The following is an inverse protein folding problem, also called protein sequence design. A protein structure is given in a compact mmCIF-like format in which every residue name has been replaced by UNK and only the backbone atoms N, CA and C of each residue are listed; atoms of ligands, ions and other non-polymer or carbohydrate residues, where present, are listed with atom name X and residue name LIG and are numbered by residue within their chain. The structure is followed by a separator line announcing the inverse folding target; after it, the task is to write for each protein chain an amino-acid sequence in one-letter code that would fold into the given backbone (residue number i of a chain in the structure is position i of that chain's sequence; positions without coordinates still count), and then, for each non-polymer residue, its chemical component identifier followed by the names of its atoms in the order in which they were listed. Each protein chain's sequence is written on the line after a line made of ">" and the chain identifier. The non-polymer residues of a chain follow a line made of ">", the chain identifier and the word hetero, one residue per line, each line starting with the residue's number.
data_IF_857385004089
#
_entry.id   IF_857385004089
#
_cell.length_a   1.000
_cell.length_b   1.000
_cell.length_c   1.000
_cell.angle_alpha   90.00
_cell.angle_beta   90.00
_cell.angle_gamma   90.00
#
_symmetry.space_group_name_H-M   'P 1'
#
loop_
_entity.id
_entity.type
_entity.pdbx_description
1 polymer ?
#
# COMPACT_ATOMS: atom_id res chain seq x y z
N UNK A 1 -35.37 -25.20 18.10
CA UNK A 1 -34.85 -23.43 17.58
C UNK A 1 -34.67 -23.98 15.92
N UNK A 2 -35.86 -22.88 15.11
CA UNK A 2 -36.06 -22.71 14.27
C UNK A 2 -34.47 -22.18 13.25
N UNK A 3 -34.12 -22.41 12.18
CA UNK A 3 -32.56 -22.37 11.23
C UNK A 3 -33.29 -20.86 11.07
N UNK A 4 -34.52 -19.71 10.26
CA UNK A 4 -35.08 -18.73 10.10
C UNK A 4 -34.67 -17.69 11.46
N UNK A 5 -35.30 -18.60 12.88
CA UNK A 5 -34.66 -17.77 14.03
C UNK A 5 -33.08 -17.49 14.37
N UNK A 6 -32.50 -18.35 14.24
CA UNK A 6 -30.54 -18.34 14.37
C UNK A 6 -30.66 -17.12 13.61
N UNK A 7 -30.71 -17.41 12.13
CA UNK A 7 -30.62 -16.37 10.73
C UNK A 7 -31.16 -14.57 10.89
N UNK A 8 -32.01 -14.76 12.29
CA UNK A 8 -32.38 -13.52 12.17
C UNK A 8 -32.06 -12.66 13.57
N UNK A 9 -31.60 -13.91 14.76
CA UNK A 9 -30.23 -13.05 15.82
C UNK A 9 -28.90 -12.76 15.17
N UNK A 10 -28.90 -13.32 14.35
CA UNK A 10 -27.28 -13.12 13.40
C UNK A 10 -27.28 -11.90 12.81
N UNK A 11 -28.48 -11.55 12.02
CA UNK A 11 -29.12 -9.86 11.48
C UNK A 11 -29.17 -9.27 12.28
N UNK A 12 -30.21 -9.54 13.52
CA UNK A 12 -30.05 -8.16 14.67
C UNK A 12 -28.90 -8.12 14.92
N UNK A 13 -27.66 -8.95 15.23
CA UNK A 13 -26.20 -8.52 15.98
C UNK A 13 -25.88 -7.79 14.95
N UNK A 14 -26.06 -8.13 13.53
CA UNK A 14 -24.89 -7.54 12.41
C UNK A 14 -25.50 -6.16 12.03
N UNK A 15 -26.81 -5.81 12.41
CA UNK A 15 -27.70 -4.44 12.07
C UNK A 15 -26.87 -3.14 13.25
N UNK A 16 -25.95 -3.96 14.38
CA UNK A 16 -25.73 -3.44 15.92
C UNK A 16 -26.13 -3.60 17.49
N UNK A 17 -27.24 -4.53 16.85
CA UNK A 17 -28.43 -4.49 18.16
C UNK A 17 -27.16 -5.12 19.12
N UNK A 18 -27.16 -4.87 20.57
CA UNK A 18 -26.58 -5.44 21.77
C UNK A 18 -27.45 -6.66 21.81
N UNK A 19 -26.66 -7.66 22.81
CA UNK A 19 -27.38 -8.99 23.63
C UNK A 19 -28.61 -9.16 23.97
N UNK A 20 -28.62 -7.92 24.74
CA UNK A 20 -30.12 -7.64 25.54
C UNK A 20 -31.07 -6.92 24.72
N UNK A 21 -30.69 -5.68 23.92
CA UNK A 21 -31.61 -5.72 22.52
C UNK A 21 -32.98 -6.73 22.11
N UNK A 22 -31.51 -7.51 21.34
CA UNK A 22 -32.07 -8.85 20.91
C UNK A 22 -32.77 -10.02 21.76
N UNK A 23 -32.33 -9.97 22.68
CA UNK A 23 -33.14 -10.88 23.46
C UNK A 23 -34.66 -10.25 23.93
N UNK A 24 -34.60 -8.99 24.35
CA UNK A 24 -35.69 -8.49 24.38
C UNK A 24 -36.70 -8.15 23.13
N UNK A 25 -36.60 -8.21 21.52
CA UNK A 25 -36.89 -8.09 20.84
C UNK A 25 -37.39 -9.30 20.19
N UNK A 26 -36.51 -10.66 20.64
CA UNK A 26 -36.73 -11.70 20.13
C UNK A 26 -37.30 -13.13 21.03
N UNK A 27 -37.56 -12.35 22.29
CA UNK A 27 -38.01 -13.01 23.31
C UNK A 27 -37.12 -14.18 24.14
N UNK A 28 -36.06 -14.44 23.31
CA UNK A 28 -34.61 -15.58 23.18
C UNK A 28 -33.97 -15.20 24.59
N UNK A 29 -34.15 -16.14 25.58
CA UNK A 29 -32.80 -15.60 26.51
C UNK A 29 -31.59 -15.05 25.97
N UNK A 30 -30.89 -14.16 27.11
CA UNK A 30 -29.84 -13.84 26.35
C UNK A 30 -28.42 -14.98 26.34
N UNK A 31 -28.44 -15.63 26.91
CA UNK A 31 -27.27 -16.89 26.78
C UNK A 31 -27.36 -17.49 25.87
N UNK A 32 -28.56 -17.45 25.11
CA UNK A 32 -28.59 -18.59 24.36
C UNK A 32 -28.64 -17.66 22.64
N UNK A 33 -28.90 -16.31 22.46
CA UNK A 33 -28.15 -15.56 22.34
C UNK A 33 -26.98 -15.32 21.70
N UNK A 34 -26.32 -15.23 22.99
CA UNK A 34 -24.68 -15.37 23.02
C UNK A 34 -24.54 -16.45 22.60
N UNK A 35 -25.06 -17.62 22.91
CA UNK A 35 -24.23 -18.66 22.20
C UNK A 35 -24.07 -18.97 20.78
N UNK A 36 -25.32 -18.52 20.46
CA UNK A 36 -25.61 -18.59 18.67
C UNK A 36 -25.16 -17.41 18.13
N UNK A 37 -24.71 -16.34 18.45
CA UNK A 37 -23.53 -15.50 17.94
C UNK A 37 -22.33 -16.05 17.62
N UNK A 38 -21.97 -16.69 19.05
CA UNK A 38 -20.64 -17.23 19.26
C UNK A 38 -20.35 -18.81 18.61
N UNK A 39 -21.37 -19.43 17.97
CA UNK A 39 -21.25 -20.03 17.69
C UNK A 39 -21.02 -20.71 15.92
N UNK A 40 -21.88 -19.05 15.67
CA UNK A 40 -22.21 -18.46 13.84
C UNK A 40 -20.60 -18.26 13.29
N UNK A 41 -19.45 -17.94 14.54
CA UNK A 41 -17.92 -17.62 14.08
C UNK A 41 -18.55 -16.11 13.36
N UNK A 42 -18.90 -15.66 12.88
CA UNK A 42 -19.37 -13.91 12.35
C UNK A 42 -18.78 -13.07 13.11
N UNK A 43 -18.62 -13.20 14.23
CA UNK A 43 -18.70 -12.13 15.34
C UNK A 43 -17.03 -12.35 15.94
N UNK A 44 -15.97 -12.64 15.32
CA UNK A 44 -14.94 -13.12 15.93
C UNK A 44 -13.71 -12.91 14.49
N UNK A 45 -12.64 -12.96 14.62
CA UNK A 45 -11.70 -12.72 13.63
C UNK A 45 -11.94 -13.98 12.57
N UNK A 46 -11.76 -13.80 11.46
CA UNK A 46 -12.20 -14.97 10.25
C UNK A 46 -10.79 -15.56 10.49
N UNK A 47 -10.68 -16.70 10.32
CA UNK A 47 -9.56 -17.69 10.42
C UNK A 47 -8.79 -17.74 8.69
N UNK A 48 -9.58 -18.09 8.12
CA UNK A 48 -9.36 -18.03 6.61
C UNK A 48 -9.12 -17.09 6.22
N UNK A 49 -9.83 -15.89 6.24
CA UNK A 49 -9.36 -14.11 5.98
C UNK A 49 -7.29 -14.49 6.51
N UNK A 50 -7.56 -13.93 7.84
CA UNK A 50 -6.37 -14.27 8.63
C UNK A 50 -4.89 -15.00 7.93
N UNK A 51 -5.08 -16.45 7.89
CA UNK A 51 -4.21 -16.81 6.88
C UNK A 51 -3.95 -16.38 5.66
N UNK A 52 -4.93 -15.64 4.81
CA UNK A 52 -4.65 -15.65 3.18
C UNK A 52 -3.73 -14.11 3.86
N UNK A 53 -4.19 -13.37 4.25
CA UNK A 53 -4.17 -11.90 4.41
C UNK A 53 -2.73 -11.57 5.87
N UNK A 54 -2.02 -12.67 5.75
CA UNK A 54 -1.18 -12.19 7.01
C UNK A 54 0.41 -12.08 6.03
N UNK A 55 0.58 -10.63 6.52
CA UNK A 55 2.45 -10.40 6.12
C UNK A 55 3.14 -11.09 6.59
N UNK A 56 4.03 -11.95 6.07
CA UNK A 56 4.72 -12.53 6.07
C UNK A 56 6.27 -11.95 6.98
N UNK A 57 6.97 -12.47 7.69
CA UNK A 57 8.23 -12.17 8.38
C UNK A 57 8.90 -12.24 7.30
N UNK A 58 10.08 -11.30 7.76
CA UNK A 58 11.42 -11.24 6.60
C UNK A 58 12.30 -12.17 7.53
N UNK A 59 12.65 -13.41 6.43
CA UNK A 59 13.38 -14.89 6.35
C UNK A 59 15.26 -14.00 5.66
N UNK A 60 16.12 -14.30 6.42
CA UNK A 60 17.70 -13.66 6.30
C UNK A 60 17.90 -14.30 4.93
N UNK A 61 17.94 -13.02 3.90
CA UNK A 61 18.04 -13.96 1.91
C UNK A 61 19.33 -14.04 2.61
N UNK A 62 20.10 -15.21 1.42
CA UNK A 62 21.34 -15.42 1.25
C UNK A 62 22.04 -15.27 0.03
N UNK A 63 21.26 -14.00 -0.72
CA UNK A 63 21.61 -13.45 -1.59
C UNK A 63 23.02 -12.46 -1.45
N UNK A 64 23.83 -12.52 -2.40
CA UNK A 64 25.22 -11.61 -2.61
C UNK A 64 24.43 -10.59 -3.29
N UNK A 65 24.60 -9.09 -2.10
CA UNK A 65 24.31 -7.80 -3.02
C UNK A 65 25.35 -7.79 -3.93
N UNK A 66 24.82 -7.56 -4.92
CA UNK A 66 25.54 -7.29 -6.29
C UNK A 66 25.98 -5.42 -6.07
N UNK A 67 27.17 -5.25 -5.63
CA UNK A 67 27.66 -3.48 -6.02
C UNK A 67 27.06 -3.39 -7.25
N UNK A 68 25.96 -2.26 -7.41
CA UNK A 68 25.92 -1.82 -8.64
C UNK A 68 26.92 -0.83 -8.98
N UNK A 69 27.79 -0.71 -10.58
CA UNK A 69 29.10 -0.08 -10.94
C UNK A 69 28.83 1.27 -10.91
N UNK A 70 29.75 1.74 -10.79
CA UNK A 70 29.80 3.49 -11.03
C UNK A 70 29.29 3.84 -12.17
N UNK A 71 28.49 4.92 -12.39
CA UNK A 71 27.94 5.84 -14.11
C UNK A 71 29.28 6.14 -14.38
N UNK A 72 29.35 6.30 -15.34
CA UNK A 72 29.91 7.35 -16.41
C UNK A 72 30.53 8.38 -16.11
N UNK A 73 30.88 9.24 -16.30
CA UNK A 73 31.05 10.52 -16.28
C UNK A 73 31.00 10.86 -17.67
N UNK A 74 29.77 11.98 -17.22
CA UNK A 74 29.21 13.14 -19.00
C UNK A 74 29.46 14.72 -18.95
N UNK A 75 29.96 14.70 -19.56
CA UNK A 75 29.94 16.28 -19.79
C UNK A 75 28.85 16.80 -20.96
N UNK A 76 27.48 17.58 -20.13
CA UNK A 76 26.27 17.50 -20.25
C UNK A 76 26.24 19.20 -20.39
N UNK A 77 26.52 20.17 -19.62
CA UNK A 77 26.38 21.56 -19.94
C UNK A 77 27.71 22.29 -20.28
N UNK A 78 28.85 21.68 -20.33
CA UNK A 78 30.09 22.07 -20.67
C UNK A 78 30.74 22.35 -19.62
N UNK A 79 30.27 23.40 -18.25
CA UNK A 79 30.54 23.53 -17.00
C UNK A 79 31.22 22.43 -16.18
N UNK A 80 32.44 22.08 -15.57
CA UNK A 80 33.30 21.28 -15.19
C UNK A 80 32.54 20.98 -13.96
N UNK A 81 32.25 22.01 -12.80
CA UNK A 81 31.69 22.01 -11.89
C UNK A 81 29.93 21.55 -11.93
N UNK A 82 29.18 21.67 -12.55
CA UNK A 82 27.76 21.40 -13.07
C UNK A 82 27.96 20.12 -13.28
N UNK A 83 28.56 19.53 -14.09
CA UNK A 83 28.31 18.55 -15.25
C UNK A 83 29.48 17.62 -13.76
N UNK A 84 29.74 17.67 -12.82
CA UNK A 84 30.25 17.63 -11.22
C UNK A 84 29.13 16.73 -10.43
N UNK A 85 28.64 18.22 -10.26
CA UNK A 85 27.41 17.91 -9.93
C UNK A 85 26.27 16.87 -10.21
N UNK A 86 25.83 17.26 -11.09
CA UNK A 86 25.15 16.38 -11.71
C UNK A 86 25.51 14.64 -11.63
N UNK A 87 26.49 14.37 -12.34
CA UNK A 87 27.36 12.89 -11.69
C UNK A 87 27.35 12.63 -10.55
N UNK A 88 27.65 13.28 -9.36
CA UNK A 88 27.46 12.77 -8.34
C UNK A 88 25.94 12.64 -7.85
N UNK A 89 24.67 13.42 -8.46
CA UNK A 89 23.34 13.12 -8.07
C UNK A 89 23.45 11.88 -8.59
N UNK A 90 23.94 11.46 -10.10
CA UNK A 90 23.70 9.85 -10.86
C UNK A 90 24.21 9.09 -9.48
N UNK A 91 25.39 9.26 -9.46
CA UNK A 91 26.20 8.55 -8.02
C UNK A 91 25.02 8.21 -7.04
N UNK A 92 24.50 8.87 -6.58
CA UNK A 92 23.57 9.00 -5.35
C UNK A 92 22.52 8.25 -5.57
N UNK A 93 22.06 8.07 -7.11
CA UNK A 93 20.52 7.42 -7.64
C UNK A 93 20.71 5.85 -7.31
N UNK A 94 22.34 5.33 -7.77
CA UNK A 94 22.66 4.19 -7.52
C UNK A 94 22.83 3.36 -5.59
N UNK A 95 22.44 4.29 -5.13
CA UNK A 95 21.47 3.66 -3.89
C UNK A 95 22.61 2.63 -3.01
N UNK A 96 24.02 2.95 -3.29
CA UNK A 96 25.00 1.89 -2.66
C UNK A 96 25.87 2.77 -1.67
N UNK A 97 26.03 2.07 -0.76
CA UNK A 97 26.14 2.60 0.26
C UNK A 97 27.61 3.23 0.10
N UNK A 98 28.44 2.54 -0.32
CA UNK A 98 29.68 2.97 -0.69
C UNK A 98 30.22 4.44 -1.19
N UNK A 99 29.11 4.35 -2.35
CA UNK A 99 29.01 5.46 -3.35
C UNK A 99 28.34 6.59 -3.13
N UNK A 100 27.14 6.16 -2.14
CA UNK A 100 26.85 7.62 -1.20
C UNK A 100 27.56 8.14 -0.10
N UNK A 101 28.05 7.28 0.41
CA UNK A 101 29.49 7.77 1.29
C UNK A 101 30.80 8.76 0.72
N UNK A 102 31.01 8.46 -0.63
CA UNK A 102 31.81 8.98 -1.45
C UNK A 102 31.35 9.77 -1.79
N UNK A 103 29.77 10.36 -2.63
CA UNK A 103 29.23 11.44 -2.73
C UNK A 103 29.02 12.35 -1.93
N UNK A 104 28.35 12.26 -0.77
CA UNK A 104 28.43 12.92 0.23
C UNK A 104 30.29 13.66 0.44
N UNK A 105 31.03 13.32 0.40
CA UNK A 105 32.05 13.76 0.38
C UNK A 105 32.61 14.59 -0.99
N UNK A 106 32.26 13.91 -1.88
CA UNK A 106 32.55 15.00 -3.34
C UNK A 106 31.56 16.28 -2.87
N UNK A 107 30.21 16.09 -2.73
CA UNK A 107 29.34 17.58 -3.06
C UNK A 107 29.76 18.18 -1.94
N UNK A 108 31.04 18.32 -0.58
CA UNK A 108 31.41 18.97 0.32
C UNK A 108 32.77 19.60 -0.61
N UNK A 109 32.93 19.31 -1.48
CA UNK A 109 34.64 19.51 -2.02
C UNK A 109 34.12 20.61 -3.58
N UNK A 110 32.99 20.25 -4.19
CA UNK A 110 32.53 21.23 -5.22
C UNK A 110 32.73 22.67 -4.41
N UNK A 111 32.84 23.42 -5.33
CA UNK A 111 32.96 25.27 -5.10
C UNK A 111 31.38 25.48 -6.11
N UNK A 112 30.69 24.81 -6.62
CA UNK A 112 29.61 25.26 -6.73
C UNK A 112 28.65 25.02 -5.73
N UNK A 113 27.51 25.71 -5.48
CA UNK A 113 26.01 25.78 -4.58
C UNK A 113 25.53 24.85 -5.52
N UNK A 114 24.55 23.83 -4.63
CA UNK A 114 23.15 23.13 -5.07
C UNK A 114 22.49 23.80 -6.41
N UNK A 115 22.07 25.10 -5.58
CA UNK A 115 21.43 26.12 -6.11
C UNK A 115 21.59 26.47 -7.44
N UNK A 116 23.08 27.12 -7.60
CA UNK A 116 23.46 27.32 -8.79
C UNK A 116 23.81 26.88 -9.64
N UNK A 117 24.02 25.21 -9.68
CA UNK A 117 23.91 23.82 -10.38
C UNK A 117 22.51 23.72 -10.78
N UNK A 118 21.67 23.81 -10.39
CA UNK A 118 20.08 23.61 -10.27
C UNK A 118 20.27 24.80 -11.91
N UNK A 119 19.87 26.11 -11.31
CA UNK A 119 19.97 26.78 -11.92
C UNK A 119 20.57 27.10 -13.46
N UNK A 120 21.72 26.68 -13.54
CA UNK A 120 22.71 26.44 -14.64
C UNK A 120 22.34 25.33 -16.11
N UNK A 121 21.89 24.22 -15.28
CA UNK A 121 21.11 23.18 -15.72
C UNK A 121 19.69 23.57 -16.35
N UNK A 122 19.26 23.71 -15.40
CA UNK A 122 17.78 24.22 -15.61
C UNK A 122 17.54 24.97 -17.11
N UNK A 123 18.31 26.39 -16.84
CA UNK A 123 18.83 27.48 -18.41
C UNK A 123 19.33 26.66 -19.62
N UNK A 124 20.35 25.45 -19.14
CA UNK A 124 20.98 24.67 -20.14
C UNK A 124 19.75 24.04 -20.92
N UNK A 125 18.84 23.23 -20.45
CA UNK A 125 17.41 22.80 -20.71
C UNK A 125 16.88 23.52 -21.40
N UNK A 126 16.79 24.90 -21.31
CA UNK A 126 15.58 26.07 -21.71
C UNK A 126 16.39 26.01 -23.27
N UNK A 127 17.42 26.41 -23.38
CA UNK A 127 18.45 27.11 -24.69
C UNK A 127 18.26 25.33 -25.25
N UNK A 128 18.67 24.31 -24.98
CA UNK A 128 18.38 22.81 -26.04
C UNK A 128 16.70 22.96 -26.12
N UNK A 129 15.70 23.54 -26.19
CA UNK A 129 15.01 23.21 -26.47
C UNK A 129 14.02 22.38 -25.92
N UNK A 130 14.54 21.56 -24.31
CA UNK A 130 13.37 20.55 -23.86
C UNK A 130 12.29 21.00 -23.38
N UNK A 131 11.57 20.04 -23.37
CA UNK A 131 10.29 20.35 -23.01
C UNK A 131 10.17 20.88 -21.59
N UNK A 132 8.79 21.68 -21.30
CA UNK A 132 8.33 22.03 -19.91
C UNK A 132 8.78 20.83 -18.58
N UNK A 133 8.25 19.70 -19.21
CA UNK A 133 8.58 18.72 -18.25
C UNK A 133 9.94 18.21 -17.97
N UNK A 134 10.52 18.14 -18.95
CA UNK A 134 12.38 18.52 -18.33
C UNK A 134 12.55 19.45 -17.96
N UNK A 135 12.17 20.60 -17.54
CA UNK A 135 12.73 21.89 -16.87
C UNK A 135 12.05 21.73 -15.18
N UNK A 136 11.02 21.10 -15.39
CA UNK A 136 10.20 20.75 -14.19
C UNK A 136 10.97 19.80 -13.19
N UNK A 137 11.85 19.15 -13.87
CA UNK A 137 12.29 17.77 -13.29
C UNK A 137 13.34 18.24 -12.32
N UNK A 138 13.82 19.91 -13.25
CA UNK A 138 15.17 20.70 -12.31
C UNK A 138 14.59 20.68 -10.58
N UNK A 139 13.34 20.68 -10.32
CA UNK A 139 13.16 21.68 -8.95
C UNK A 139 13.76 20.95 -7.78
N UNK A 140 13.87 20.00 -7.82
CA UNK A 140 14.55 19.35 -6.59
C UNK A 140 16.08 19.39 -6.93
N UNK A 141 16.47 19.53 -7.58
CA UNK A 141 18.53 19.17 -7.78
C UNK A 141 19.33 20.29 -6.67
N UNK A 142 18.49 21.26 -6.36
CA UNK A 142 18.97 22.26 -5.26
C UNK A 142 19.34 21.21 -4.05
N UNK A 143 18.66 20.31 -3.61
CA UNK A 143 18.54 19.94 -2.58
C UNK A 143 18.96 18.08 -2.33
N UNK A 144 20.71 18.50 -2.21
CA UNK A 144 21.09 16.59 -2.60
C UNK A 144 20.99 15.78 -1.29
N UNK A 145 20.34 16.69 -0.41
CA UNK A 145 20.06 15.88 1.12
C UNK A 145 18.73 15.11 0.68
N UNK A 146 17.98 15.25 -0.01
CA UNK A 146 16.86 14.74 0.07
C UNK A 146 17.16 13.38 -1.29
N UNK A 147 17.65 13.42 -2.27
CA UNK A 147 18.50 11.94 -3.11
C UNK A 147 18.58 11.17 -2.24
N UNK A 148 19.90 11.64 -0.99
CA UNK A 148 20.44 10.47 -0.23
C UNK A 148 18.94 10.16 0.46
N UNK A 149 18.25 10.69 1.10
CA UNK A 149 17.71 10.04 1.75
C UNK A 149 16.84 9.08 1.42
N UNK A 150 15.78 9.43 -0.23
CA UNK A 150 15.28 7.96 -1.01
C UNK A 150 16.19 7.34 -1.30
N UNK A 151 17.48 7.63 -1.53
CA UNK A 151 18.28 6.62 -1.91
C UNK A 151 18.54 5.81 -0.47
N UNK A 152 18.98 5.98 0.21
CA UNK A 152 19.08 5.17 1.65
C UNK A 152 17.36 4.70 1.93
N UNK A 153 16.09 4.89 1.45
CA UNK A 153 14.97 4.43 1.88
C UNK A 153 15.32 3.04 0.40
N UNK A 154 15.00 3.79 -0.37
CA UNK A 154 14.59 2.54 -1.55
C UNK A 154 15.87 1.30 -1.16
N UNK A 155 16.87 1.76 -0.89
CA UNK A 155 18.01 0.40 -0.57
C UNK A 155 16.95 0.05 0.61
N UNK A 156 16.60 0.37 1.88
CA UNK A 156 16.11 -0.40 3.09
C UNK A 156 14.78 -1.05 2.36
N UNK A 157 14.26 -0.62 1.30
CA UNK A 157 12.70 -1.38 1.07
C UNK A 157 13.12 -2.55 -0.06
N UNK A 158 13.94 -2.28 -1.06
CA UNK A 158 14.49 -3.19 -2.26
C UNK A 158 15.35 -4.85 -0.72
N UNK A 159 15.96 -4.28 0.27
CA UNK A 159 16.33 -4.97 1.43
C UNK A 159 15.17 -5.91 1.87
N UNK A 160 14.31 -5.33 1.73
CA UNK A 160 13.23 -6.10 2.97
C UNK A 160 12.28 -7.10 1.65
N UNK A 161 12.16 -6.17 0.36
CA UNK A 161 11.65 -7.33 -0.92
C UNK A 161 13.22 -8.76 -0.62
N UNK A 162 13.81 -8.26 -0.92
CA UNK A 162 15.43 -10.05 -0.48
C UNK A 162 14.74 -10.40 0.76
N UNK A 163 14.43 -9.65 1.69
CA UNK A 163 14.40 -10.83 3.06
C UNK A 163 12.88 -11.17 2.97
N UNK A 164 12.01 -10.94 2.21
CA UNK A 164 10.93 -11.33 2.31
C UNK A 164 10.61 -12.31 1.23
N UNK A 165 10.99 -12.16 -0.25
CA UNK A 165 10.99 -13.07 -1.32
C UNK A 165 11.88 -13.32 -1.75
N UNK A 166 12.93 -13.80 -1.20
CA UNK A 166 14.54 -13.91 -1.54
C UNK A 166 15.32 -13.08 -2.77
N UNK A 167 14.41 -13.17 -3.89
CA UNK A 167 14.75 -12.19 -4.91
C UNK A 167 14.16 -11.35 -5.17
N UNK A 168 14.05 -10.20 -6.27
CA UNK A 168 13.33 -8.70 -6.70
C UNK A 168 12.03 -9.59 -7.38
N UNK A 169 12.66 -10.54 -8.77
CA UNK A 169 11.86 -11.38 -9.32
C UNK A 169 10.82 -11.83 -8.74
N UNK A 170 11.09 -12.31 -7.56
CA UNK A 170 9.70 -13.38 -7.06
C UNK A 170 8.56 -12.69 -6.57
N UNK A 171 8.34 -11.23 -6.20
CA UNK A 171 7.43 -10.22 -5.46
C UNK A 171 6.76 -10.19 -6.75
N UNK A 172 7.02 -10.53 -7.93
CA UNK A 172 5.75 -10.66 -9.07
C UNK A 172 5.05 -11.78 -9.18
N UNK A 173 5.70 -12.63 -8.69
CA UNK A 173 4.75 -14.06 -8.76
C UNK A 173 3.41 -14.07 -8.50
N UNK A 174 2.35 -14.28 -8.09
CA UNK A 174 1.38 -14.82 -7.99
C UNK A 174 0.96 -14.96 -6.32
N UNK A 175 0.43 -14.28 -5.74
CA UNK A 175 0.04 -14.25 -4.18
C UNK A 175 -0.56 -15.39 -3.77
N UNK A 176 -0.99 -15.99 -3.19
CA UNK A 176 -1.99 -16.99 -2.70
C UNK A 176 -3.69 -16.00 -2.68
N UNK A 177 -3.56 -15.01 -2.43
CA UNK A 177 -5.00 -14.21 -2.38
C UNK A 177 -4.99 -14.24 -4.29
N UNK A 178 -3.79 -14.03 -4.82
CA UNK A 178 -4.34 -13.53 -6.30
C UNK A 178 -3.98 -15.08 -7.19
N UNK A 179 -3.93 -15.96 -6.58
CA UNK A 179 -4.24 -17.52 -7.45
C UNK A 179 -5.55 -17.79 -7.24
N UNK A 180 -6.04 -17.54 -6.16
CA UNK A 180 -7.53 -17.39 -5.84
C UNK A 180 -8.53 -17.20 -7.16
N UNK A 181 -8.06 -15.48 -7.46
CA UNK A 181 -8.67 -14.45 -8.04
C UNK A 181 -8.62 -15.05 -9.57
N UNK A 182 -7.05 -15.71 -10.00
CA UNK A 182 -6.68 -15.78 -11.18
C UNK A 182 -7.54 -17.64 -11.21
N UNK A 183 -8.06 -18.08 -10.22
CA UNK A 183 -8.34 -19.22 -10.42
C UNK A 183 -9.90 -19.46 -11.37
N UNK A 184 -10.13 -18.24 -11.40
CA UNK A 184 -11.49 -17.93 -11.55
C UNK A 184 -11.73 -17.04 -12.76
N UNK A 185 -10.82 -15.93 -12.84
CA UNK A 185 -10.90 -14.91 -13.25
C UNK A 185 -9.93 -14.97 -14.90
N UNK A 186 -8.82 -16.10 -14.72
CA UNK A 186 -7.85 -15.94 -15.55
C UNK A 186 -6.61 -15.43 -15.25
N UNK A 187 -5.67 -15.22 -15.69
CA UNK A 187 -4.26 -14.71 -15.69
C UNK A 187 -4.99 -12.96 -15.21
N UNK A 188 -3.74 -12.64 -13.89
CA UNK A 188 -3.58 -10.94 -13.56
C UNK A 188 -3.70 -10.28 -14.92
N UNK A 189 -3.04 -10.26 -15.97
CA UNK A 189 -2.05 -9.26 -16.95
C UNK A 189 -3.71 -9.26 -17.57
N UNK A 190 -4.44 -10.49 -18.01
CA UNK A 190 -5.77 -10.54 -18.75
C UNK A 190 -6.97 -9.93 -18.14
N UNK A 191 -6.88 -9.80 -16.95
CA UNK A 191 -8.11 -9.23 -16.27
C UNK A 191 -7.95 -7.81 -16.23
N UNK A 192 -7.22 -6.95 -16.27
CA UNK A 192 -7.13 -5.29 -16.09
C UNK A 192 -7.40 -5.31 -17.20
N UNK A 193 -6.48 -5.72 -18.36
CA UNK A 193 -6.67 -5.14 -19.79
C UNK A 193 -8.06 -5.26 -20.81
N UNK A 194 -8.62 -5.90 -19.96
CA UNK A 194 -10.41 -6.58 -20.52
C UNK A 194 -10.98 -5.73 -20.12
N UNK A 195 -11.28 -5.15 -18.51
CA UNK A 195 -11.80 -4.48 -17.91
C UNK A 195 -12.17 -3.13 -17.63
N UNK A 196 -10.74 -2.76 -18.32
CA UNK A 196 -10.51 -0.82 -18.84
C UNK A 196 -12.18 -1.11 -19.98
N UNK A 197 -12.47 -1.89 -20.53
CA UNK A 197 -13.43 -2.01 -21.65
C UNK A 197 -15.13 -2.39 -20.86
N UNK A 198 -15.26 -2.42 -19.92
CA UNK A 198 -16.41 -2.77 -19.18
C UNK A 198 -16.67 -2.33 -18.22
N UNK A 199 -15.85 -1.10 -17.35
CA UNK A 199 -16.86 -0.11 -16.48
C UNK A 199 -16.98 -1.18 -15.28
N UNK A 200 -17.23 -0.22 -14.40
CA UNK A 200 -17.14 -0.02 -12.88
C UNK A 200 -18.03 -1.01 -12.19
N UNK A 201 -18.50 -1.93 -12.44
CA UNK A 201 -19.38 -2.89 -11.65
C UNK A 201 -18.46 -4.36 -11.97
N UNK A 202 -18.85 -4.89 -10.74
CA UNK A 202 -18.78 -6.23 -11.05
C UNK A 202 -17.61 -7.17 -10.01
N UNK A 203 -16.20 -6.77 -10.02
CA UNK A 203 -15.13 -7.19 -9.82
C UNK A 203 -14.60 -7.05 -8.53
N UNK A 204 -15.90 -7.40 -7.34
CA UNK A 204 -15.02 -7.25 -5.52
C UNK A 204 -14.99 -8.50 -5.48
N UNK A 205 -14.80 -9.35 -6.13
CA UNK A 205 -13.66 -10.93 -5.83
C UNK A 205 -14.45 -11.43 -4.39
N UNK A 206 -15.68 -11.10 -4.16
CA UNK A 206 -16.44 -11.31 -3.38
C UNK A 206 -16.63 -12.78 -2.92
N UNK A 207 -16.74 -13.90 -4.17
CA UNK A 207 -17.04 -15.11 -4.58
C UNK A 207 -15.94 -15.78 -4.57
N UNK A 208 -14.85 -15.45 -4.42
CA UNK A 208 -13.15 -16.39 -4.25
C UNK A 208 -12.54 -15.95 -2.94
N UNK A 209 -12.62 -14.62 -2.69
CA UNK A 209 -12.02 -13.80 -1.29
C UNK A 209 -12.71 -13.87 -0.34
N UNK A 210 -11.88 -14.51 1.01
CA UNK A 210 -13.05 -14.53 2.41
C UNK A 210 -13.33 -12.95 2.48
N UNK A 211 -14.50 -13.43 3.33
CA UNK A 211 -15.31 -11.74 3.71
C UNK A 211 -14.56 -11.68 5.38
N UNK A 212 -14.70 -10.08 4.93
CA UNK A 212 -14.07 -9.53 6.45
C UNK A 212 -15.35 -10.18 7.71
N UNK A 213 -15.11 -10.78 9.03
CA UNK A 213 -16.16 -10.65 9.67
C UNK A 213 -16.12 -9.09 11.25
N UNK A 214 -14.58 -9.11 11.11
CA UNK A 214 -14.23 -7.76 11.63
C UNK A 214 -13.61 -6.87 10.95
N UNK A 215 -13.81 -5.59 11.97
CA UNK A 215 -12.81 -4.47 11.10
C UNK A 215 -11.65 -4.78 11.39
N UNK A 216 -11.19 -5.48 12.24
CA UNK A 216 -9.60 -5.87 12.16
C UNK A 216 -9.28 -6.66 10.94
N UNK A 217 -10.37 -7.46 10.33
CA UNK A 217 -10.29 -8.09 9.13
C UNK A 217 -9.85 -7.17 7.96
N UNK A 218 -10.85 -6.42 7.78
CA UNK A 218 -11.03 -4.94 7.00
C UNK A 218 -9.89 -4.45 7.25
N UNK A 219 -8.70 -4.17 8.31
CA UNK A 219 -7.87 -3.40 8.31
C UNK A 219 -6.67 -4.12 7.47
N UNK A 220 -6.67 -5.60 8.02
CA UNK A 220 -5.37 -6.07 7.31
C UNK A 220 -5.83 -6.72 6.21
N UNK A 221 -6.67 -6.69 5.85
CA UNK A 221 -6.66 -7.02 4.41
C UNK A 221 -6.22 -5.69 3.75
N UNK A 222 -6.72 -4.45 4.09
CA UNK A 222 -6.17 -3.12 3.36
C UNK A 222 -4.39 -3.26 3.47
N UNK A 223 -3.81 -3.44 4.72
CA UNK A 223 -2.61 -3.47 5.19
C UNK A 223 -1.57 -4.28 4.33
N UNK A 224 -2.37 -5.23 3.84
CA UNK A 224 -1.63 -6.66 3.21
C UNK A 224 -1.42 -6.04 1.65
N UNK A 225 -2.55 -5.33 1.03
CA UNK A 225 -2.19 -5.16 -0.15
C UNK A 225 -1.77 -3.81 -0.41
N UNK A 226 -1.45 -3.23 0.55
CA UNK A 226 -0.64 -1.36 0.42
C UNK A 226 0.55 -2.23 0.37
N UNK A 227 1.25 -3.04 1.70
CA UNK A 227 2.49 -3.84 1.51
C UNK A 227 3.05 -4.52 0.49
N UNK A 228 2.07 -5.50 0.01
CA UNK A 228 2.18 -6.27 -1.50
C UNK A 228 2.63 -5.22 -2.49
N UNK A 229 2.04 -4.34 -2.58
CA UNK A 229 2.03 -3.24 -3.56
C UNK A 229 3.43 -2.28 -3.42
N UNK A 230 3.86 -1.44 -1.91
CA UNK A 230 4.74 -1.12 -1.78
C UNK A 230 6.08 -1.90 -1.99
N UNK A 231 5.87 -3.62 -1.70
CA UNK A 231 7.02 -4.40 -2.34
C UNK A 231 7.65 -4.31 -3.94
N UNK A 232 6.03 -4.79 -4.49
CA UNK A 232 6.61 -4.57 -5.74
C UNK A 232 7.25 -3.25 -6.44
N UNK A 233 6.82 -2.21 -5.84
CA UNK A 233 7.13 -0.73 -6.31
C UNK A 233 8.49 -1.03 -6.04
N UNK A 234 8.95 -1.85 -4.88
CA UNK A 234 10.86 -0.97 -4.63
C UNK A 234 11.40 -2.21 -5.09
N UNK A 235 10.65 -3.71 -5.99
CA UNK A 235 11.09 -4.29 -6.24
C UNK A 235 11.59 -3.37 -7.59
N UNK A 236 10.44 -3.12 -8.44
CA UNK A 236 10.43 -2.55 -9.50
C UNK A 236 11.36 -1.79 -9.78
N UNK A 237 11.60 -0.60 -8.98
CA UNK A 237 12.22 0.07 -8.90
C UNK A 237 14.13 0.22 -9.40
N UNK A 238 14.39 -1.41 -8.35
CA UNK A 238 15.39 -1.97 -8.12
C UNK A 238 16.24 -2.78 -9.96
N UNK A 239 15.09 -3.68 -10.55
CA UNK A 239 14.88 -3.78 -11.65
C UNK A 239 15.06 -2.94 -12.74
N UNK A 240 14.40 -2.05 -12.75
CA UNK A 240 13.96 -0.95 -13.84
C UNK A 240 14.08 0.28 -13.33
N UNK A 241 15.53 1.29 -13.16
CA UNK A 241 15.43 2.27 -12.45
C UNK A 241 15.50 3.58 -13.59
N UNK A 242 15.14 3.12 -14.53
CA UNK A 242 15.23 4.01 -15.37
C UNK A 242 13.55 4.07 -15.63
N UNK A 243 12.76 3.38 -15.86
CA UNK A 243 11.41 2.95 -16.27
C UNK A 243 10.21 4.00 -15.16
N UNK A 244 9.20 4.41 -15.51
CA UNK A 244 8.33 4.99 -14.73
C UNK A 244 7.88 3.49 -13.78
N UNK A 245 7.40 3.78 -12.41
CA UNK A 245 7.17 2.97 -11.64
C UNK A 245 5.66 2.33 -11.89
N UNK A 246 5.45 1.50 -12.35
CA UNK A 246 3.95 0.90 -12.43
C UNK A 246 3.31 0.33 -11.07
N UNK A 247 2.35 1.23 -10.92
CA UNK A 247 1.19 0.96 -10.37
C UNK A 247 0.17 0.70 -10.03
N UNK A 248 -0.06 -1.28 -9.86
CA UNK A 248 -1.25 -1.64 -10.69
C UNK A 248 -1.79 -2.46 -9.59
N UNK A 249 -2.96 -1.20 -9.45
CA UNK A 249 -4.32 -1.49 -8.10
C UNK A 249 -5.63 -2.29 -9.26
N UNK A 250 -5.21 -3.40 -9.33
CA UNK A 250 -6.38 -4.54 -10.34
C UNK A 250 -7.37 -5.02 -9.00
N UNK A 251 -7.16 -4.54 -7.65
CA UNK A 251 -7.97 -4.20 -6.64
C UNK A 251 -8.86 -3.42 -5.92
N UNK A 252 -8.79 -2.45 -6.72
CA UNK A 252 -9.11 -0.97 -6.81
C UNK A 252 -11.21 -0.71 -5.98
N UNK A 253 -11.35 -2.20 -6.91
CA UNK A 253 -12.98 -2.68 -6.60
C UNK A 253 -12.58 -3.15 -5.13
N UNK A 254 -12.09 -4.01 -4.75
CA UNK A 254 -12.04 -4.88 -3.53
C UNK A 254 -11.78 -3.88 -2.55
N UNK A 255 -10.83 -2.48 -2.31
CA UNK A 255 -10.08 -1.85 -1.70
C UNK A 255 -11.68 -0.70 -1.37
N UNK A 256 -12.21 -0.80 -2.26
CA UNK A 256 -13.38 0.36 -2.52
C UNK A 256 -14.58 -0.38 -1.56
N UNK A 257 -14.80 -2.11 -1.61
CA UNK A 257 -16.07 -2.76 -1.29
C UNK A 257 -15.26 -3.03 0.59
N UNK A 258 -13.73 -2.82 1.13
CA UNK A 258 -13.64 -3.10 2.05
C UNK A 258 -13.89 -1.59 2.84
N UNK A 259 -13.63 -0.28 2.27
CA UNK A 259 -14.04 0.66 2.91
C UNK A 259 -15.33 0.68 2.80
N UNK A 260 -16.63 0.26 1.97
CA UNK A 260 -17.94 -0.20 2.69
C UNK A 260 -17.74 -0.65 3.69
N UNK A 261 -16.87 -2.17 3.78
CA UNK A 261 -17.36 -2.61 4.97
C UNK A 261 -16.91 -2.23 6.49
N UNK A 262 -16.24 -1.06 6.39
CA UNK A 262 -15.69 -0.17 7.71
C UNK A 262 -16.93 0.34 7.95
N UNK A 263 -18.50 0.99 7.16
CA UNK A 263 -18.93 1.55 7.59
C UNK A 263 -20.20 0.34 7.63
N UNK A 264 -20.12 -0.37 7.61
CA UNK A 264 -21.15 -1.47 7.71
C UNK A 264 -21.11 -2.85 8.68
N UNK A 265 -19.73 -3.02 8.70
CA UNK A 265 -19.18 -3.79 10.01
C UNK A 265 -19.26 -3.54 11.69
N UNK A 266 -20.21 -3.67 12.00
CA UNK A 266 -19.80 -2.88 13.76
C UNK A 266 -18.62 -3.84 14.23
N UNK A 267 -18.04 -2.67 15.23
CA UNK A 267 -17.01 -3.11 16.15
C UNK A 267 -17.52 -4.16 17.12
N UNK A 268 -16.25 -4.85 17.34
CA UNK A 268 -16.80 -6.26 18.16
C UNK A 268 -16.57 -5.52 19.30
N UNK A 269 -15.43 -4.93 19.79
CA UNK A 269 -15.32 -4.25 21.08
C UNK A 269 -14.52 -2.50 20.63
N UNK A 270 -14.88 -2.06 22.08
CA UNK A 270 -14.21 -0.66 21.86
C UNK A 270 -13.03 -0.22 21.74
N UNK A 271 -11.99 -1.23 21.62
CA UNK A 271 -10.48 -1.51 21.84
C UNK A 271 -10.28 -1.38 20.55
N UNK A 272 -11.08 -2.11 19.22
CA UNK A 272 -10.88 -2.60 17.77
C UNK A 272 -11.36 -0.79 17.29
N UNK A 273 -12.46 -0.55 17.61
CA UNK A 273 -13.10 0.78 17.07
C UNK A 273 -12.48 1.73 17.19
N UNK A 274 -11.26 2.10 18.56
CA UNK A 274 -10.12 3.26 18.93
C UNK A 274 -9.24 2.91 17.45
N UNK A 275 -8.47 1.31 17.40
CA UNK A 275 -7.23 1.15 16.58
C UNK A 275 -7.74 0.88 15.43
N UNK A 276 -8.68 1.06 14.56
CA UNK A 276 -9.43 1.10 13.44
C UNK A 276 -9.35 2.64 13.16
N UNK A 277 -9.85 3.24 14.01
CA UNK A 277 -9.85 4.68 13.65
C UNK A 277 -8.65 5.46 13.80
N UNK A 278 -7.69 4.55 14.82
CA UNK A 278 -6.20 5.76 15.21
C UNK A 278 -5.40 5.54 13.41
N UNK A 279 -5.69 3.93 12.87
CA UNK A 279 -4.98 3.53 11.46
C UNK A 279 -5.77 3.99 10.76
N UNK A 280 -7.03 4.49 10.40
CA UNK A 280 -8.35 5.26 9.31
C UNK A 280 -7.49 6.49 9.11
N UNK A 281 -7.37 7.16 10.03
CA UNK A 281 -6.88 8.68 10.62
C UNK A 281 -5.34 8.35 10.19
N UNK A 282 -4.22 8.05 10.10
CA UNK A 282 -2.99 7.39 9.69
C UNK A 282 -2.87 7.29 8.20
N UNK A 283 -3.50 6.27 7.74
CA UNK A 283 -3.62 6.05 6.69
C UNK A 283 -3.34 6.80 5.31
N UNK A 284 -1.84 7.15 4.82
CA UNK A 284 -1.85 8.26 3.40
C UNK A 284 -2.86 8.23 2.85
N UNK A 285 -3.59 7.18 2.27
CA UNK A 285 -4.06 6.84 0.75
C UNK A 285 -5.87 7.31 1.64
N UNK A 286 -6.28 7.56 2.56
CA UNK A 286 -7.42 7.93 3.20
C UNK A 286 -7.28 9.94 2.91
N UNK A 287 -5.89 10.33 3.46
CA UNK A 287 -5.58 11.79 3.46
C UNK A 287 -6.08 12.20 2.44
N UNK A 288 -5.25 11.69 0.90
CA UNK A 288 -4.76 12.59 0.23
C UNK A 288 -6.23 12.40 -0.73
N UNK A 289 -7.07 11.67 -0.82
CA UNK A 289 -7.77 11.19 -1.60
C UNK A 289 -9.29 11.70 -1.42
N UNK A 290 -9.55 12.53 -0.43
CA UNK A 290 -10.99 12.39 -0.04
C UNK A 290 -11.43 11.36 0.26
N UNK A 291 -10.93 10.12 0.46
CA UNK A 291 -11.54 9.13 0.43
C UNK A 291 -12.49 8.59 2.03
N UNK A 292 -12.15 9.60 2.29
CA UNK A 292 -12.41 9.62 3.91
C UNK A 292 -14.63 9.62 4.21
N UNK A 293 -15.13 8.96 4.18
CA UNK A 293 -16.38 8.88 4.46
C UNK A 293 -17.38 9.34 5.92
N UNK A 294 -17.89 9.93 6.02
CA UNK A 294 -18.64 9.92 7.63
C UNK A 294 -19.34 9.16 8.22
N UNK A 295 -19.78 7.81 7.45
CA UNK A 295 -20.54 6.33 7.52
C UNK A 295 -19.38 6.19 8.56
N UNK A 296 -18.29 5.65 8.26
CA UNK A 296 -16.85 5.08 9.00
C UNK A 296 -16.53 5.77 10.09
N UNK A 297 -16.74 7.18 10.15
CA UNK A 297 -17.03 8.14 11.57
C UNK A 297 -17.55 7.80 12.66
N UNK A 298 -19.10 7.71 11.98
CA UNK A 298 -19.74 7.31 12.86
C UNK A 298 -19.83 6.02 13.32
N UNK A 299 -19.89 4.98 12.62
CA UNK A 299 -20.13 3.82 12.91
C UNK A 299 -18.79 3.56 13.79
N UNK A 300 -17.37 3.80 13.64
CA UNK A 300 -16.49 3.82 14.60
C UNK A 300 -16.56 4.47 16.09
N UNK A 301 -17.63 5.46 15.91
CA UNK A 301 -17.53 6.25 17.39
C UNK A 301 -18.92 5.99 17.98
N UNK A 302 -20.05 5.23 17.28
CA UNK A 302 -21.27 4.32 17.40
C UNK A 302 -22.44 5.51 17.70
N UNK A 303 -22.02 6.73 16.97
CA UNK A 303 -23.27 7.80 16.71
C UNK A 303 -24.43 7.63 15.39
N UNK A 304 -24.32 5.80 15.59
CA UNK A 304 -25.02 5.86 14.54
C UNK A 304 -26.64 6.45 14.97
N UNK A 305 -27.31 7.41 14.00
CA UNK A 305 -28.59 7.97 14.35
C UNK A 305 -29.35 6.81 14.30
N UNK A 306 -29.81 6.50 15.66
CA UNK A 306 -31.06 5.96 15.79
C UNK A 306 -32.37 6.65 15.62
N UNK A 307 -33.30 5.83 14.63
CA UNK A 307 -34.57 5.99 14.75
C UNK A 307 -34.69 4.71 15.36
#
# INVERSE_FOLDING_TARGET
>A
MNKEMKENIIRLKRSGLGYKAISRDTGININTVKSICRRSGLFRDNPEHRVLFTIPEPKYSTELATIKPLPPQQVITGHKQTDAYLWVLEVIKTGEPAHIAAAEAALKKLTITPKEAQERYTRYLQQNGAGWTAVFSTMWLDNPSHYITIAKAQREEAARVRGVFGTHEAVFEPVPAECLIESKYGPYREIYCDYMQEGNGEFIYTDVLPAPHTLSDVVREFQYWDWLSRMRVAAYKELYPDEYTWENSHIYHREYWLEKQLEIIRPVNREEALDVLRWYLEFSDFEDSGRRQDGVYLNLTGSHQGD
#
